data_IF_444498886963
#
_entry.id   IF_444498886963
#
_cell.length_a   1.000
_cell.length_b   1.000
_cell.length_c   1.000
_cell.angle_alpha   90.00
_cell.angle_beta   90.00
_cell.angle_gamma   90.00
#
_symmetry.space_group_name_H-M   'P 1'
#
loop_
_entity.id
_entity.type
_entity.pdbx_description
1 polymer ?
#
# COMPACT_ATOMS: atom_id res chain seq x y z
N UNK A 1 29.37 -31.89 -29.97
CA UNK A 1 28.41 -30.58 -30.15
C UNK A 1 28.19 -30.69 -28.71
N UNK A 2 27.28 -29.14 -28.19
CA UNK A 2 26.59 -29.30 -27.28
C UNK A 2 24.99 -29.86 -27.66
N UNK A 3 24.51 -30.57 -26.81
CA UNK A 3 23.06 -30.79 -27.33
C UNK A 3 21.76 -29.99 -26.96
N UNK A 4 22.10 -29.91 -25.26
CA UNK A 4 20.96 -29.00 -25.03
C UNK A 4 21.29 -27.88 -23.65
N UNK A 5 20.57 -26.64 -23.36
CA UNK A 5 20.45 -25.81 -22.71
C UNK A 5 19.69 -25.33 -21.69
N UNK A 6 19.48 -24.91 -20.41
CA UNK A 6 18.99 -24.85 -19.73
C UNK A 6 18.92 -23.56 -18.92
N UNK A 7 17.96 -22.70 -18.78
CA UNK A 7 18.24 -21.53 -18.37
C UNK A 7 17.31 -21.63 -17.06
N UNK A 8 18.24 -21.61 -15.88
CA UNK A 8 18.34 -21.23 -14.38
C UNK A 8 18.35 -20.03 -13.88
N UNK A 9 18.50 -18.93 -14.64
CA UNK A 9 18.47 -17.47 -14.33
C UNK A 9 17.73 -17.19 -13.15
N UNK A 10 16.33 -17.56 -12.78
CA UNK A 10 15.42 -16.89 -12.26
C UNK A 10 13.97 -16.74 -12.75
N UNK A 11 13.71 -15.47 -12.35
CA UNK A 11 12.50 -15.07 -13.05
C UNK A 11 12.35 -13.36 -12.57
N UNK A 12 11.65 -12.51 -13.28
CA UNK A 12 11.43 -11.02 -12.54
C UNK A 12 9.78 -10.78 -12.21
N UNK A 13 9.63 -9.92 -11.57
CA UNK A 13 8.54 -9.20 -11.38
C UNK A 13 7.72 -8.24 -12.19
N UNK A 14 6.72 -8.49 -12.77
CA UNK A 14 5.96 -7.70 -14.03
C UNK A 14 5.08 -6.69 -13.45
N UNK A 15 5.52 -5.62 -13.34
CA UNK A 15 4.06 -4.41 -12.47
C UNK A 15 3.58 -3.83 -14.01
N UNK A 16 3.76 -4.39 -15.23
CA UNK A 16 2.95 -3.59 -15.61
C UNK A 16 1.50 -3.65 -16.14
N UNK A 17 0.62 -3.88 -15.36
CA UNK A 17 -0.75 -3.90 -14.98
C UNK A 17 -0.84 -2.75 -14.05
N UNK A 18 0.20 -2.10 -12.87
CA UNK A 18 -0.22 -1.50 -11.80
C UNK A 18 0.07 -0.05 -12.93
N UNK A 19 -0.68 1.03 -13.14
CA UNK A 19 -0.16 2.14 -13.77
C UNK A 19 -0.77 3.14 -12.56
N UNK A 20 0.40 3.19 -11.72
CA UNK A 20 0.79 4.52 -10.83
C UNK A 20 2.59 4.89 -10.60
N UNK A 21 2.80 6.00 -10.01
CA UNK A 21 3.88 6.56 -10.15
C UNK A 21 4.62 6.25 -8.57
N UNK A 22 4.54 4.53 -8.41
CA UNK A 22 5.66 3.96 -7.23
C UNK A 22 7.13 2.93 -8.06
N UNK A 23 7.14 3.23 -9.03
CA UNK A 23 8.51 2.46 -9.49
C UNK A 23 9.53 3.63 -9.19
N UNK A 24 10.69 2.97 -9.10
CA UNK A 24 11.94 3.66 -9.60
C UNK A 24 12.34 3.52 -11.03
N UNK A 25 13.65 4.23 -11.35
CA UNK A 25 14.06 4.24 -12.55
C UNK A 25 14.63 2.79 -13.19
N UNK A 26 14.93 1.76 -12.20
CA UNK A 26 15.09 0.19 -12.43
C UNK A 26 13.78 -0.82 -12.36
N UNK A 27 12.29 0.15 -12.30
CA UNK A 27 11.06 -0.61 -12.22
C UNK A 27 11.09 -0.97 -10.97
N UNK A 28 11.74 -1.40 -10.34
CA UNK A 28 10.88 -1.95 -8.45
C UNK A 28 10.21 -0.62 -7.48
N UNK A 29 9.26 -1.37 -7.04
CA UNK A 29 8.37 -0.29 -6.09
C UNK A 29 9.50 0.65 -4.92
N UNK A 30 8.97 1.79 -5.03
CA UNK A 30 9.36 2.93 -4.25
C UNK A 30 8.53 2.26 -2.85
N UNK A 31 9.18 1.36 -1.94
CA UNK A 31 8.76 1.76 -0.67
C UNK A 31 9.62 1.22 0.56
N UNK A 32 8.94 1.55 1.71
CA UNK A 32 9.30 1.16 2.79
C UNK A 32 8.95 0.29 3.67
N UNK A 33 9.32 -1.00 3.84
CA UNK A 33 9.07 -2.18 4.79
C UNK A 33 7.29 -2.46 3.95
N UNK A 34 7.28 -2.37 2.66
CA UNK A 34 6.07 -2.69 1.92
C UNK A 34 5.07 -1.67 2.23
N UNK A 35 5.16 -0.21 2.49
CA UNK A 35 4.36 0.71 2.56
C UNK A 35 5.03 1.59 1.43
N UNK A 36 4.06 1.59 0.47
CA UNK A 36 4.42 2.63 -0.89
C UNK A 36 4.88 4.14 -0.43
N UNK A 37 5.46 4.82 -1.84
CA UNK A 37 4.74 6.40 -1.52
C UNK A 37 3.59 6.76 -1.61
N UNK A 38 3.30 6.15 -2.41
CA UNK A 38 1.83 6.20 -2.87
C UNK A 38 0.69 5.69 -1.49
N UNK A 39 0.07 6.55 -1.68
CA UNK A 39 -1.31 6.36 -0.46
C UNK A 39 -2.07 5.70 -1.23
N UNK A 40 -2.09 4.28 -0.16
CA UNK A 40 -3.47 3.32 -0.63
C UNK A 40 -2.82 2.23 -1.37
N UNK A 41 -1.70 2.05 -2.05
CA UNK A 41 -0.29 0.73 -2.32
C UNK A 41 0.21 0.36 -1.46
N UNK A 42 0.24 -0.84 -1.43
CA UNK A 42 1.39 -1.84 -0.83
C UNK A 42 1.53 -3.04 -1.34
N UNK A 43 3.05 -3.31 -0.94
CA UNK A 43 3.92 -4.33 -1.52
C UNK A 43 3.71 -5.05 -0.76
N UNK A 44 3.70 -6.46 -0.68
CA UNK A 44 3.90 -7.65 0.09
C UNK A 44 4.89 -8.53 -0.40
N UNK A 45 5.82 -9.68 0.45
CA UNK A 45 6.49 -10.64 -0.25
C UNK A 45 7.97 -10.54 -1.07
N UNK A 46 8.57 -8.87 -0.86
CA UNK A 46 9.41 -8.66 -2.03
C UNK A 46 10.98 -8.94 -0.90
N UNK A 47 11.56 -9.48 -1.30
CA UNK A 47 13.00 -9.64 -0.73
C UNK A 47 13.14 -8.10 0.22
N UNK A 48 13.88 -8.60 1.07
CA UNK A 48 14.51 -7.69 2.36
C UNK A 48 13.56 -6.40 2.71
N UNK A 49 12.56 -6.77 2.83
CA UNK A 49 11.35 -5.60 3.23
C UNK A 49 11.49 -5.26 4.48
N UNK A 50 11.07 -6.65 5.80
CA UNK A 50 11.59 -6.57 7.12
C UNK A 50 13.06 -7.44 7.35
N UNK A 51 12.72 -8.57 6.82
CA UNK A 51 14.09 -9.54 6.45
C UNK A 51 14.64 -10.09 5.29
N UNK A 52 15.47 -10.86 5.24
CA UNK A 52 15.89 -12.49 4.10
C UNK A 52 14.76 -13.10 3.91
N UNK A 53 14.08 -13.34 4.86
CA UNK A 53 12.86 -14.26 4.49
C UNK A 53 11.59 -13.86 3.92
N UNK A 54 11.40 -12.38 3.72
CA UNK A 54 10.19 -11.89 2.99
C UNK A 54 9.55 -12.33 2.12
N UNK A 55 10.54 -12.71 1.52
CA UNK A 55 10.15 -13.70 0.18
C UNK A 55 9.60 -14.96 0.13
N UNK A 56 9.55 -15.72 1.75
CA UNK A 56 8.70 -17.27 1.73
C UNK A 56 7.76 -16.91 2.11
N UNK A 57 7.11 -18.09 1.82
CA UNK A 57 5.69 -18.46 2.70
C UNK A 57 6.34 -18.42 4.07
N UNK A 58 6.87 -18.89 4.75
CA UNK A 58 6.90 -19.12 5.89
C UNK A 58 7.44 -17.43 6.72
N UNK A 59 8.07 -16.97 5.84
CA UNK A 59 8.68 -15.81 6.62
C UNK A 59 8.21 -14.40 6.33
N UNK A 60 7.08 -14.31 5.36
CA UNK A 60 6.07 -12.93 4.75
C UNK A 60 5.51 -12.63 5.71
N UNK A 61 5.12 -13.35 6.96
CA UNK A 61 3.57 -13.04 7.84
C UNK A 61 4.10 -11.71 8.91
N UNK A 62 5.28 -11.43 9.06
CA UNK A 62 5.74 -10.53 9.73
C UNK A 62 5.77 -9.08 9.11
N UNK A 63 5.55 -9.20 7.33
CA UNK A 63 6.03 -7.94 6.52
C UNK A 63 3.81 -7.37 6.07
N UNK A 64 3.26 -9.34 6.34
CA UNK A 64 1.96 -9.07 6.37
C UNK A 64 1.32 -8.34 7.47
N UNK A 65 1.92 -8.56 8.31
CA UNK A 65 0.95 -7.82 9.87
C UNK A 65 1.49 -6.44 9.70
N UNK A 66 2.65 -6.21 9.52
CA UNK A 66 2.65 -4.66 9.51
C UNK A 66 2.27 -3.84 8.30
N UNK A 67 2.00 -4.20 7.16
CA UNK A 67 1.11 -3.68 5.90
C UNK A 67 -0.22 -3.85 6.73
N UNK A 68 -0.96 -5.11 7.38
CA UNK A 68 -2.43 -4.62 7.58
C UNK A 68 -2.23 -4.12 8.76
N UNK A 69 -1.75 -3.89 9.94
CA UNK A 69 -1.63 -2.45 10.71
C UNK A 69 -1.69 -1.35 10.70
N UNK A 70 -0.46 -0.76 9.30
CA UNK A 70 0.03 0.72 8.99
C UNK A 70 -1.65 0.66 8.21
N UNK A 71 -2.49 -0.29 7.24
CA UNK A 71 -4.01 -0.16 6.60
C UNK A 71 -5.29 0.31 7.42
N UNK A 72 -5.04 -0.68 8.61
CA UNK A 72 -5.86 -0.68 9.66
C UNK A 72 -5.73 0.85 10.14
N UNK A 73 -4.49 1.40 10.91
CA UNK A 73 -4.01 3.17 11.42
C UNK A 73 -4.70 3.89 10.49
N UNK A 74 -4.71 3.62 9.09
CA UNK A 74 -4.93 4.95 8.21
C UNK A 74 -6.10 4.76 8.23
N UNK A 75 -6.89 3.31 7.97
CA UNK A 75 -8.36 3.60 7.99
C UNK A 75 -9.02 4.43 8.89
N UNK A 76 -8.36 4.19 10.24
CA UNK A 76 -9.21 4.67 11.68
C UNK A 76 -9.06 6.55 11.33
N UNK A 77 -7.69 6.40 10.83
CA UNK A 77 -7.75 8.42 10.34
C UNK A 77 -8.61 8.74 9.74
N UNK A 78 -8.70 8.27 8.77
CA UNK A 78 -9.60 8.65 7.32
C UNK A 78 -10.71 8.38 7.70
N UNK A 79 -11.44 7.94 8.71
CA UNK A 79 -12.38 7.61 9.33
C UNK A 79 -13.08 8.90 10.25
N UNK A 80 -11.98 8.88 11.16
CA UNK A 80 -12.10 10.29 11.87
C UNK A 80 -12.34 11.30 11.45
N UNK A 81 -11.57 12.19 10.00
CA UNK A 81 -11.92 13.20 9.66
C UNK A 81 -12.97 12.97 8.10
N UNK A 82 -13.49 12.00 8.28
CA UNK A 82 -14.62 11.99 7.75
C UNK A 82 -15.82 12.39 8.63
N UNK A 83 -15.61 11.90 9.59
CA UNK A 83 -16.90 12.54 10.86
C UNK A 83 -17.06 13.87 11.30
N UNK A 84 -15.61 14.07 11.41
CA UNK A 84 -15.16 15.77 11.78
C UNK A 84 -15.87 16.64 10.45
N UNK A 85 -15.40 16.50 9.30
CA UNK A 85 -16.03 17.04 8.39
C UNK A 85 -17.87 17.17 8.11
N UNK A 86 -18.51 15.79 8.59
CA UNK A 86 -19.82 15.75 8.92
C UNK A 86 -19.82 17.01 10.04
N UNK A 87 -19.48 16.71 11.03
CA UNK A 87 -20.37 17.19 12.08
C UNK A 87 -19.65 18.90 11.42
N UNK A 88 -19.26 19.32 11.62
CA UNK A 88 -19.10 20.89 11.05
C UNK A 88 -19.65 21.18 9.73
N UNK A 89 -20.20 20.55 8.79
CA UNK A 89 -20.83 20.51 7.85
C UNK A 89 -22.29 20.72 8.92
N UNK A 90 -22.71 19.58 9.39
CA UNK A 90 -23.78 19.79 9.75
C UNK A 90 -24.65 20.75 11.02
N UNK A 91 -23.06 21.50 11.56
CA UNK A 91 -22.81 22.42 12.29
C UNK A 91 -23.55 23.94 11.74
N UNK A 92 -22.52 24.06 10.35
CA UNK A 92 -22.88 25.36 9.36
C UNK A 92 -24.45 25.09 8.84
N UNK A 93 -25.19 24.01 8.40
CA UNK A 93 -26.46 23.80 8.02
C UNK A 93 -27.31 24.30 8.85
N UNK A 94 -27.42 24.25 9.86
CA UNK A 94 -28.13 24.51 11.45
C UNK A 94 -28.31 25.87 11.25
N UNK A 95 -26.71 26.77 11.32
CA UNK A 95 -26.49 28.17 11.44
C UNK A 95 -26.66 28.85 10.21
N UNK A 96 -26.62 28.06 9.32
CA UNK A 96 -26.91 29.09 7.55
C UNK A 96 -29.01 28.96 7.51
N UNK A 97 -29.87 28.23 8.49
CA UNK A 97 -31.16 28.26 7.77
C UNK A 97 -31.68 29.59 8.44
N UNK A 98 -32.30 30.39 7.57
CA UNK A 98 -33.27 31.67 7.72
C UNK A 98 -34.11 30.95 8.98
N UNK A 99 -34.02 31.63 9.99
CA UNK A 99 -35.40 31.25 10.96
C UNK A 99 -37.03 31.90 10.77
N UNK A 100 -37.46 30.84 10.13
CA UNK A 100 -39.09 31.12 9.69
C UNK A 100 -39.53 31.84 10.41
N UNK A 101 -39.81 33.07 10.08
CA UNK A 101 -41.03 34.19 10.94
C UNK A 101 -42.69 33.20 10.15
#
# INVERSE_FOLDING_TARGET
GIGSIIWATGFTVDYNWLKVDVFDEKGKPKHQRGVSTEPGIYFLGLPWQSRRGSSFIWGVWHDAQHVADHISTQRKYLAYHASAKRETKVAWKRTSRPRAD
#
